data_IF_200833714010
#
_entry.id   IF_200833714010
#
_cell.length_a   1.000
_cell.length_b   1.000
_cell.length_c   1.000
_cell.angle_alpha   90.00
_cell.angle_beta   90.00
_cell.angle_gamma   90.00
#
_symmetry.space_group_name_H-M   'P 1'
#
loop_
_entity.id
_entity.type
_entity.pdbx_description
1 polymer ?
#
# COMPACT_ATOMS: atom_id res chain seq x y z
N UNK A 1 -1.11 11.86 13.02
CA UNK A 1 -1.06 11.27 14.39
C UNK A 1 -0.43 12.26 15.36
N UNK A 2 -1.14 12.18 16.46
CA UNK A 2 -0.51 13.17 17.57
C UNK A 2 0.51 12.53 17.56
N UNK A 3 1.37 13.58 18.46
CA UNK A 3 2.65 12.81 19.14
C UNK A 3 2.46 12.71 20.78
N UNK A 4 1.10 13.04 21.04
CA UNK A 4 0.86 11.95 22.40
C UNK A 4 0.48 10.31 21.99
N UNK A 5 -0.05 10.18 20.84
CA UNK A 5 -0.06 8.77 20.58
C UNK A 5 1.29 7.75 20.76
N UNK A 6 2.24 8.04 20.30
CA UNK A 6 3.72 7.57 20.48
C UNK A 6 3.69 7.38 21.76
N UNK A 7 4.09 8.30 22.23
CA UNK A 7 4.02 7.91 23.73
C UNK A 7 3.70 6.91 24.63
N UNK A 8 2.20 6.36 24.32
CA UNK A 8 1.59 5.66 25.00
C UNK A 8 2.15 3.97 24.05
N UNK A 9 2.28 4.14 22.72
CA UNK A 9 2.99 2.93 22.30
C UNK A 9 4.22 2.25 22.63
N UNK A 10 5.20 3.37 23.39
CA UNK A 10 6.47 3.38 23.57
C UNK A 10 6.44 2.88 25.50
N UNK A 11 5.38 3.45 25.91
CA UNK A 11 5.49 2.66 27.59
C UNK A 11 4.89 1.59 27.56
N UNK A 12 3.46 1.06 26.71
CA UNK A 12 3.35 0.16 26.66
C UNK A 12 4.07 -1.01 26.05
N UNK A 13 5.14 -1.06 25.14
CA UNK A 13 6.33 -1.85 24.47
C UNK A 13 7.33 -2.13 25.66
N UNK A 14 7.38 -1.21 26.26
CA UNK A 14 8.33 -1.23 27.27
C UNK A 14 8.40 -2.14 28.78
N UNK A 15 6.86 -1.97 29.24
CA UNK A 15 6.20 -2.65 29.97
C UNK A 15 5.98 -4.12 29.62
N UNK A 16 5.69 -4.37 28.94
CA UNK A 16 5.53 -5.64 28.29
C UNK A 16 7.07 -6.60 28.36
N UNK A 17 8.27 -6.20 27.62
CA UNK A 17 9.46 -6.44 27.62
C UNK A 17 10.10 -6.82 29.20
N UNK A 18 9.78 -6.21 29.98
CA UNK A 18 9.97 -5.77 31.62
C UNK A 18 9.42 -7.24 32.11
N UNK A 19 7.89 -7.02 31.94
CA UNK A 19 7.11 -8.06 32.67
C UNK A 19 7.76 -9.86 31.74
N UNK A 20 8.46 -9.86 30.29
CA UNK A 20 8.99 -10.69 30.13
C UNK A 20 10.23 -11.40 30.68
N UNK A 21 10.71 -10.14 30.75
CA UNK A 21 12.22 -10.64 31.63
C UNK A 21 12.25 -11.46 33.07
N UNK A 22 10.98 -10.47 33.70
CA UNK A 22 11.08 -10.69 35.29
C UNK A 22 10.18 -12.70 35.40
N UNK A 23 9.42 -12.71 34.16
CA UNK A 23 9.11 -14.30 34.34
C UNK A 23 10.13 -15.07 33.51
N UNK A 24 11.29 -14.76 32.93
CA UNK A 24 12.24 -15.49 32.83
C UNK A 24 13.44 -15.47 33.93
N UNK A 25 13.47 -14.30 34.63
CA UNK A 25 14.52 -14.59 35.77
C UNK A 25 13.91 -15.75 36.87
N UNK A 26 12.33 -15.61 36.80
CA UNK A 26 11.99 -16.11 38.43
C UNK A 26 11.47 -17.54 37.56
N UNK A 27 11.67 -18.55 35.98
CA UNK A 27 11.63 -19.76 35.62
C UNK A 27 12.79 -20.38 36.16
N UNK A 28 14.23 -19.67 35.99
CA UNK A 28 15.86 -19.72 35.58
C UNK A 28 15.98 -20.59 37.03
N UNK A 29 15.39 -20.70 37.96
CA UNK A 29 15.75 -20.75 39.34
C UNK A 29 15.72 -22.14 39.90
N UNK A 30 15.73 -23.14 38.81
CA UNK A 30 15.80 -24.31 39.28
C UNK A 30 16.95 -25.29 39.34
N UNK A 31 18.23 -24.97 40.46
CA UNK A 31 19.11 -25.69 40.83
C UNK A 31 19.02 -27.56 40.12
N UNK A 32 20.24 -27.83 39.83
CA UNK A 32 19.74 -29.92 39.61
C UNK A 32 20.09 -30.48 40.64
N UNK A 33 19.42 -31.48 40.81
CA UNK A 33 19.20 -32.23 42.35
C UNK A 33 20.46 -33.10 41.88
N UNK A 34 21.38 -33.33 42.18
CA UNK A 34 22.56 -34.00 42.13
C UNK A 34 21.87 -35.76 42.78
N UNK A 35 21.83 -36.63 42.38
CA UNK A 35 21.43 -37.91 42.92
C UNK A 35 23.23 -39.03 43.55
N UNK A 36 23.01 -38.46 44.36
CA UNK A 36 24.44 -39.21 44.95
C UNK A 36 24.38 -41.24 45.16
N UNK A 37 24.98 -41.99 44.22
CA UNK A 37 24.70 -43.18 44.15
C UNK A 37 26.06 -43.92 45.02
N UNK A 38 25.60 -43.93 46.22
CA UNK A 38 26.53 -44.88 47.07
C UNK A 38 26.09 -46.31 47.02
N UNK A 39 26.67 -47.07 46.28
CA UNK A 39 27.07 -48.16 46.19
C UNK A 39 27.50 -48.86 47.11
N UNK A 40 27.26 -49.90 48.05
CA UNK A 40 27.61 -50.52 49.48
C UNK A 40 28.51 -51.41 48.42
N UNK A 41 29.98 -51.40 48.80
CA UNK A 41 30.70 -53.10 48.48
C UNK A 41 31.19 -53.61 49.40
N UNK A 42 29.85 -54.47 50.52
CA UNK A 42 31.07 -54.80 51.95
C UNK A 42 30.60 -56.92 51.46
N UNK A 43 31.57 -57.70 51.55
CA UNK A 43 31.70 -58.72 51.52
C UNK A 43 33.25 -59.33 52.09
N UNK A 44 33.39 -59.96 53.13
CA UNK A 44 32.61 -61.04 53.78
C UNK A 44 33.31 -61.81 55.29
N UNK A 45 32.93 -61.35 56.49
CA UNK A 45 32.58 -62.65 57.07
C UNK A 45 33.73 -63.60 57.28
N UNK A 46 34.27 -63.92 58.52
CA UNK A 46 34.72 -65.36 59.20
C UNK A 46 33.92 -65.50 60.82
N UNK A 47 32.52 -66.39 60.65
CA UNK A 47 32.96 -67.38 61.70
C UNK A 47 32.61 -67.49 63.07
N UNK A 48 32.06 -67.87 64.03
CA UNK A 48 30.37 -68.82 63.82
C UNK A 48 30.02 -68.58 65.22
N UNK A 49 28.36 -69.23 65.06
CA UNK A 49 27.96 -69.26 66.48
C UNK A 49 26.66 -70.08 65.79
N UNK A 50 26.05 -71.37 66.36
CA UNK A 50 25.47 -71.71 65.41
C UNK A 50 23.76 -72.02 65.86
N UNK A 51 22.82 -72.59 65.25
CA UNK A 51 21.71 -72.40 65.53
C UNK A 51 20.46 -71.39 64.80
N UNK A 52 20.92 -70.08 64.89
CA UNK A 52 19.92 -68.90 64.40
C UNK A 52 20.31 -68.89 62.59
N UNK A 53 21.49 -69.26 62.11
CA UNK A 53 21.72 -68.89 61.09
C UNK A 53 21.15 -69.56 59.54
N UNK A 54 21.41 -70.65 59.91
CA UNK A 54 20.47 -71.37 59.16
C UNK A 54 18.83 -71.71 58.76
N UNK A 55 18.44 -71.43 59.96
CA UNK A 55 16.87 -70.58 59.76
C UNK A 55 16.75 -69.43 59.03
N UNK A 56 17.58 -68.35 59.40
CA UNK A 56 17.77 -67.32 58.36
C UNK A 56 18.38 -67.05 57.27
N UNK A 57 19.07 -68.06 56.69
CA UNK A 57 19.37 -68.84 55.69
C UNK A 57 18.70 -69.09 54.81
N UNK A 58 18.07 -69.81 55.16
CA UNK A 58 16.71 -71.05 54.69
C UNK A 58 15.27 -70.04 54.19
N UNK A 59 14.80 -68.92 55.26
CA UNK A 59 14.06 -67.49 55.16
C UNK A 59 14.59 -67.01 53.93
N UNK A 60 15.98 -66.18 53.91
CA UNK A 60 16.35 -65.25 52.52
C UNK A 60 16.61 -66.04 51.49
N UNK A 61 16.60 -67.56 51.61
CA UNK A 61 16.88 -68.32 49.94
C UNK A 61 15.25 -68.25 49.67
N UNK A 62 14.12 -68.61 50.72
CA UNK A 62 12.86 -68.65 49.95
C UNK A 62 12.13 -67.37 49.96
N UNK A 63 12.83 -66.33 50.46
CA UNK A 63 12.26 -64.82 50.35
C UNK A 63 13.14 -64.62 48.67
N UNK A 64 13.86 -64.96 48.51
CA UNK A 64 14.98 -64.63 47.55
C UNK A 64 14.28 -65.35 46.01
N UNK A 65 13.71 -66.50 46.34
CA UNK A 65 12.84 -67.57 45.42
C UNK A 65 10.93 -66.86 45.20
N UNK A 66 10.90 -66.51 46.30
CA UNK A 66 9.71 -65.54 46.19
C UNK A 66 9.61 -64.25 45.51
N UNK A 67 10.43 -64.11 44.66
CA UNK A 67 11.15 -63.02 43.77
C UNK A 67 11.58 -64.33 42.73
N UNK A 68 11.28 -65.24 42.71
CA UNK A 68 11.27 -65.85 41.45
C UNK A 68 11.72 -65.06 40.33
N UNK A 69 12.53 -65.92 39.02
CA UNK A 69 13.08 -65.72 37.82
C UNK A 69 11.41 -65.40 37.27
N UNK A 70 10.08 -65.96 37.28
CA UNK A 70 9.34 -65.90 36.51
C UNK A 70 8.51 -64.66 36.79
N UNK A 71 8.27 -64.61 38.52
CA UNK A 71 7.74 -63.32 38.33
C UNK A 71 8.21 -62.10 38.27
N UNK A 72 9.89 -62.22 37.96
CA UNK A 72 10.76 -61.45 37.25
C UNK A 72 10.60 -61.22 35.64
N UNK A 73 10.02 -62.35 35.17
CA UNK A 73 9.41 -62.45 33.45
C UNK A 73 8.55 -61.74 33.39
N UNK A 74 7.46 -61.77 34.56
CA UNK A 74 5.84 -61.18 34.45
C UNK A 74 5.94 -59.95 34.55
N UNK A 75 6.56 -59.67 35.35
CA UNK A 75 6.42 -58.34 35.60
C UNK A 75 7.13 -57.60 34.91
N UNK A 76 9.04 -57.92 33.69
CA UNK A 76 9.43 -57.57 32.33
C UNK A 76 7.68 -57.42 31.44
N UNK A 77 7.52 -58.33 31.39
CA UNK A 77 6.54 -59.19 30.17
C UNK A 77 5.24 -57.77 30.71
N UNK A 78 4.83 -57.62 31.80
CA UNK A 78 3.77 -57.01 31.96
C UNK A 78 3.98 -55.25 32.30
N UNK A 79 5.19 -54.81 32.43
CA UNK A 79 6.25 -53.90 32.01
C UNK A 79 6.19 -53.32 30.57
N UNK A 80 6.69 -54.69 30.26
CA UNK A 80 6.91 -54.20 28.57
C UNK A 80 4.86 -53.62 27.50
N UNK A 81 4.57 -54.77 28.12
CA UNK A 81 2.90 -54.08 27.60
C UNK A 81 2.13 -53.32 27.94
N UNK A 82 2.13 -53.01 28.98
CA UNK A 82 2.28 -51.33 29.81
C UNK A 82 2.52 -50.42 29.31
N UNK A 83 3.87 -50.54 28.99
CA UNK A 83 4.76 -49.24 28.40
C UNK A 83 4.31 -48.92 26.81
N UNK A 84 4.18 -50.31 26.03
CA UNK A 84 3.22 -50.43 24.48
C UNK A 84 2.51 -49.57 24.69
N UNK A 85 1.54 -50.33 25.55
CA UNK A 85 0.07 -49.66 25.40
C UNK A 85 0.09 -47.73 26.04
N UNK A 86 1.11 -47.60 26.85
CA UNK A 86 1.06 -45.65 26.89
C UNK A 86 1.87 -45.39 25.58
N UNK A 87 2.48 -45.65 24.94
CA UNK A 87 3.06 -45.27 23.88
C UNK A 87 2.41 -45.49 22.61
N UNK A 88 1.55 -46.28 22.57
CA UNK A 88 0.13 -46.45 21.99
C UNK A 88 -0.30 -45.32 21.66
N UNK A 89 -1.23 -45.25 22.97
CA UNK A 89 -1.91 -44.14 23.03
C UNK A 89 -1.65 -42.79 23.08
N UNK A 90 -0.15 -42.24 23.70
CA UNK A 90 0.34 -41.14 23.90
C UNK A 90 0.22 -40.91 22.26
N UNK A 91 0.59 -41.64 21.53
CA UNK A 91 1.29 -41.28 19.79
C UNK A 91 -0.44 -41.17 19.03
N UNK A 92 -1.49 -42.19 19.82
CA UNK A 92 -2.56 -41.55 19.21
C UNK A 92 -3.28 -40.34 19.68
N UNK A 93 -2.81 -40.00 20.61
CA UNK A 93 -3.30 -38.38 21.07
C UNK A 93 -2.55 -37.16 21.00
N UNK A 94 -1.23 -37.61 20.37
CA UNK A 94 -0.37 -36.25 19.57
C UNK A 94 -0.71 -36.28 18.59
N UNK A 95 -1.31 -38.17 17.35
CA UNK A 95 -1.85 -37.73 16.19
C UNK A 95 -3.44 -36.69 16.09
N UNK A 96 -4.37 -37.02 17.29
CA UNK A 96 -5.29 -36.44 17.22
C UNK A 96 -5.12 -34.97 17.31
N UNK A 97 -4.14 -34.55 18.05
CA UNK A 97 -4.24 -33.36 18.43
C UNK A 97 -3.02 -32.49 17.24
N UNK A 98 -2.38 -33.27 16.41
CA UNK A 98 -1.82 -32.65 15.26
C UNK A 98 -2.93 -32.22 14.19
N UNK A 99 -3.87 -33.73 13.97
CA UNK A 99 -4.98 -32.81 13.48
C UNK A 99 -6.38 -32.44 13.64
N UNK A 100 -6.38 -32.00 14.90
CA UNK A 100 -6.79 -30.84 15.35
C UNK A 100 -6.18 -29.55 15.34
N UNK A 101 -5.26 -29.41 15.19
CA UNK A 101 -4.23 -28.14 14.81
C UNK A 101 -4.20 -27.99 13.86
N UNK A 102 -4.14 -28.95 12.73
CA UNK A 102 -3.77 -28.64 11.49
C UNK A 102 -5.09 -28.13 10.75
N UNK A 103 -6.06 -29.28 11.30
CA UNK A 103 -7.77 -28.38 10.92
C UNK A 103 -7.85 -26.64 11.24
N UNK A 104 -7.35 -26.50 12.46
CA UNK A 104 -7.35 -25.20 13.44
C UNK A 104 -6.97 -24.34 12.51
N UNK A 105 -5.76 -24.52 12.44
CA UNK A 105 -4.52 -23.30 11.14
C UNK A 105 -4.91 -23.68 9.86
N UNK A 106 -5.93 -24.66 8.83
CA UNK A 106 -6.21 -24.41 7.82
C UNK A 106 -7.57 -23.14 7.95
N UNK A 107 -8.85 -23.62 8.88
CA UNK A 107 -9.38 -22.99 9.11
C UNK A 107 -9.62 -21.10 9.48
N UNK A 108 -8.43 -20.72 10.38
CA UNK A 108 -7.98 -19.50 10.81
C UNK A 108 -7.35 -19.11 9.26
N UNK A 109 -6.36 -19.35 8.74
CA UNK A 109 -5.80 -19.41 7.47
C UNK A 109 -6.66 -18.90 6.32
N UNK A 110 -7.91 -19.84 6.34
CA UNK A 110 -8.80 -19.33 5.61
C UNK A 110 -9.45 -17.66 5.75
N UNK A 111 -9.50 -17.75 7.17
CA UNK A 111 -10.56 -16.61 7.65
C UNK A 111 -9.73 -15.16 7.82
N UNK A 112 -8.29 -15.41 8.03
CA UNK A 112 -7.52 -14.75 8.10
C UNK A 112 -7.67 -14.19 6.47
N UNK A 113 -6.82 -15.44 5.19
CA UNK A 113 -6.64 -14.57 3.61
C UNK A 113 -7.71 -13.99 3.32
N UNK A 114 -9.16 -14.56 3.48
CA UNK A 114 -10.45 -14.00 3.24
C UNK A 114 -10.77 -12.79 3.75
N UNK A 115 -10.36 -12.18 5.22
CA UNK A 115 -9.84 -10.63 5.80
C UNK A 115 -9.37 -10.01 5.43
N UNK A 116 -8.22 -10.28 4.63
CA UNK A 116 -7.16 -9.48 4.23
C UNK A 116 -7.50 -8.96 2.60
N UNK A 117 -7.67 -9.90 2.47
CA UNK A 117 -8.49 -10.15 0.87
C UNK A 117 -9.18 -9.03 0.34
N UNK A 118 -10.57 -9.15 1.54
CA UNK A 118 -11.47 -7.83 1.91
C UNK A 118 -11.02 -6.42 1.99
N UNK A 119 -9.96 -6.69 3.23
CA UNK A 119 -10.06 -5.31 3.73
C UNK A 119 -8.84 -4.53 2.54
N UNK A 120 -8.36 -5.59 1.62
CA UNK A 120 -6.77 -4.74 0.50
C UNK A 120 -8.24 -4.37 -0.35
N UNK A 121 -9.28 -5.18 -0.74
CA UNK A 121 -10.71 -5.00 -1.79
C UNK A 121 -11.02 -3.73 -1.37
N UNK A 122 -11.61 -3.35 0.00
CA UNK A 122 -12.20 -2.21 0.18
C UNK A 122 -11.29 -1.11 -0.17
N UNK A 123 -9.74 -1.26 0.43
CA UNK A 123 -8.78 -0.16 -0.12
C UNK A 123 -9.03 0.23 -1.50
N UNK A 124 -9.00 -1.01 -2.39
CA UNK A 124 -8.35 -0.78 -3.62
C UNK A 124 -9.41 0.14 -4.50
N UNK A 125 -10.92 -0.04 -3.88
CA UNK A 125 -12.57 0.23 -4.44
C UNK A 125 -12.16 1.96 -4.04
N UNK A 126 -11.85 2.06 -2.34
CA UNK A 126 -11.76 3.60 -1.99
C UNK A 126 -11.27 4.31 -3.02
N UNK A 127 -9.69 4.04 -3.33
CA UNK A 127 -8.67 4.10 -4.23
C UNK A 127 -8.96 4.54 -5.75
N UNK A 128 -9.92 3.88 -6.44
CA UNK A 128 -10.34 4.11 -7.58
C UNK A 128 -11.47 5.02 -7.49
N UNK A 129 -11.99 4.93 -6.12
CA UNK A 129 -13.30 5.96 -6.81
C UNK A 129 -12.60 7.23 -6.45
N UNK A 130 -11.45 8.00 -5.47
CA UNK A 130 -10.77 9.02 -5.29
C UNK A 130 -9.91 9.03 -6.95
N UNK A 131 -9.33 8.24 -7.05
CA UNK A 131 -9.33 8.42 -8.56
C UNK A 131 -9.85 9.09 -9.90
N UNK A 132 -11.08 8.13 -9.85
CA UNK A 132 -12.10 8.29 -10.58
C UNK A 132 -12.77 10.04 -10.76
N UNK A 133 -12.83 10.40 -9.22
CA UNK A 133 -12.94 11.56 -8.82
C UNK A 133 -11.36 12.82 -9.10
N UNK A 134 -11.09 12.36 -9.07
CA UNK A 134 -9.48 13.19 -9.37
C UNK A 134 -10.00 13.25 -11.05
N UNK A 135 -10.12 12.14 -11.94
CA UNK A 135 -10.12 12.49 -12.77
C UNK A 135 -11.25 13.29 -13.65
N UNK A 136 -12.57 13.10 -13.34
CA UNK A 136 -13.59 14.34 -13.21
C UNK A 136 -13.72 15.56 -12.94
N UNK A 137 -12.87 16.13 -11.92
CA UNK A 137 -12.40 17.04 -11.33
C UNK A 137 -11.19 17.96 -12.35
N UNK A 138 -10.28 17.31 -13.00
CA UNK A 138 -9.31 17.49 -13.50
C UNK A 138 -9.82 17.47 -14.98
N UNK A 139 -11.09 16.80 -15.69
CA UNK A 139 -11.39 16.83 -16.73
C UNK A 139 -11.98 18.39 -16.32
N UNK A 140 -12.97 18.66 -15.70
CA UNK A 140 -13.70 19.85 -15.65
C UNK A 140 -12.70 21.22 -15.11
N UNK A 141 -11.84 21.00 -14.54
CA UNK A 141 -10.78 22.22 -15.02
C UNK A 141 -10.26 22.28 -15.84
N UNK A 142 -9.54 21.09 -16.79
CA UNK A 142 -9.32 21.45 -18.57
C UNK A 142 -10.54 22.13 -18.87
N UNK A 143 -11.49 21.36 -18.91
CA UNK A 143 -12.82 22.28 -19.64
C UNK A 143 -12.87 23.67 -19.40
N UNK A 144 -13.01 24.68 -18.23
CA UNK A 144 -12.98 25.91 -17.42
C UNK A 144 -11.34 26.20 -18.25
N UNK A 145 -10.80 25.63 -18.32
CA UNK A 145 -9.54 26.51 -18.77
C UNK A 145 -9.15 26.73 -20.00
N UNK A 146 -9.74 25.58 -20.64
CA UNK A 146 -9.65 26.15 -22.08
C UNK A 146 -10.55 26.52 -22.69
N UNK A 147 -11.90 27.36 -21.88
CA UNK A 147 -12.91 28.25 -22.27
C UNK A 147 -12.50 29.50 -21.92
N UNK A 148 -11.63 29.63 -20.88
CA UNK A 148 -11.12 30.73 -20.59
C UNK A 148 -10.00 31.00 -21.35
N UNK A 149 -9.13 29.83 -22.27
CA UNK A 149 -7.45 30.14 -23.37
C UNK A 149 -8.49 30.93 -24.76
N UNK A 150 -9.74 30.00 -24.80
CA UNK A 150 -10.27 30.31 -25.94
C UNK A 150 -11.19 31.97 -26.42
N UNK A 151 -11.75 32.23 -24.78
CA UNK A 151 -12.11 33.05 -24.83
C UNK A 151 -11.22 34.41 -24.84
N UNK A 152 -9.70 34.32 -24.21
CA UNK A 152 -8.43 35.26 -24.83
C UNK A 152 -8.01 35.02 -26.05
N UNK A 153 -7.87 34.31 -26.66
CA UNK A 153 -7.65 33.68 -27.77
C UNK A 153 -8.45 34.87 -29.03
N UNK A 154 -9.81 34.69 -28.63
CA UNK A 154 -10.78 35.11 -29.32
C UNK A 154 -10.51 36.63 -29.41
N UNK A 155 -10.47 37.16 -28.12
CA UNK A 155 -10.00 38.88 -27.83
C UNK A 155 -8.92 38.94 -28.82
N UNK A 156 -7.73 38.59 -28.42
CA UNK A 156 -6.62 38.44 -28.82
C UNK A 156 -6.74 38.78 -30.96
N UNK A 157 -7.43 37.97 -30.92
CA UNK A 157 -7.47 37.43 -32.66
C UNK A 157 -8.71 38.98 -33.04
N UNK A 158 -9.43 39.76 -32.72
CA UNK A 158 -10.00 40.52 -32.76
C UNK A 158 -9.45 41.89 -32.30
N UNK A 159 -8.81 42.06 -31.52
CA UNK A 159 -7.83 43.25 -31.38
C UNK A 159 -6.56 43.13 -32.45
N UNK A 160 -6.28 41.89 -32.86
CA UNK A 160 -5.49 41.73 -34.09
C UNK A 160 -6.15 42.05 -35.70
N UNK A 161 -7.15 41.41 -35.88
CA UNK A 161 -7.92 41.80 -36.68
C UNK A 161 -8.49 43.52 -36.79
N UNK A 162 -8.72 43.93 -35.77
CA UNK A 162 -8.85 45.67 -35.78
C UNK A 162 -7.76 46.43 -35.78
N UNK A 163 -6.43 46.10 -35.29
CA UNK A 163 -5.32 46.54 -35.06
C UNK A 163 -5.02 46.39 -36.97
N UNK A 164 -5.25 45.34 -37.62
CA UNK A 164 -4.91 45.37 -38.90
C UNK A 164 -5.49 45.95 -39.71
N UNK A 165 -7.09 46.19 -39.88
CA UNK A 165 -8.17 47.19 -40.33
C UNK A 165 -7.62 48.63 -40.15
N UNK A 166 -6.61 49.00 -39.19
CA UNK A 166 -6.77 50.37 -38.64
C UNK A 166 -5.69 50.76 -39.41
N UNK A 167 -4.61 50.00 -39.99
CA UNK A 167 -3.59 49.71 -40.60
C UNK A 167 -3.43 50.24 -41.84
N UNK A 168 -4.77 49.04 -42.75
CA UNK A 168 -5.31 49.29 -43.96
C UNK A 168 -5.63 50.62 -44.36
N UNK A 169 -6.52 51.09 -43.26
CA UNK A 169 -6.90 52.37 -43.31
C UNK A 169 -6.14 53.63 -43.46
N UNK A 170 -5.08 53.54 -42.18
CA UNK A 170 -3.80 54.51 -42.25
C UNK A 170 -3.38 54.91 -43.89
N UNK A 171 -2.48 53.26 -44.29
CA UNK A 171 -2.37 53.19 -45.48
C UNK A 171 -2.95 53.80 -46.31
N UNK A 172 -4.74 53.56 -46.57
CA UNK A 172 -5.46 54.28 -47.85
C UNK A 172 -5.56 55.76 -47.17
N UNK A 173 -5.37 56.37 -46.02
CA UNK A 173 -6.13 57.64 -45.94
C UNK A 173 -4.08 58.36 -46.60
N UNK A 174 -3.21 57.95 -46.06
CA UNK A 174 -1.94 58.46 -46.39
C UNK A 174 -1.61 58.63 -48.12
N UNK A 175 -1.98 57.51 -48.65
CA UNK A 175 -2.00 57.47 -49.76
C UNK A 175 -3.09 57.59 -51.21
N UNK A 176 -4.25 58.23 -50.71
CA UNK A 176 -6.05 58.28 -50.86
C UNK A 176 -5.58 59.43 -52.32
N UNK A 177 -4.87 60.18 -52.25
CA UNK A 177 -4.48 60.83 -53.45
C UNK A 177 -3.88 60.47 -54.34
N UNK A 178 -2.80 59.29 -54.25
CA UNK A 178 -1.83 58.49 -55.13
C UNK A 178 -2.99 57.51 -55.75
N UNK A 179 -3.72 56.80 -54.81
CA UNK A 179 -4.48 55.69 -55.70
C UNK A 179 -5.97 56.33 -56.08
N UNK A 180 -6.21 57.63 -55.94
CA UNK A 180 -7.63 58.29 -56.61
C UNK A 180 -6.55 58.46 -58.04
N UNK A 181 -5.33 59.23 -57.93
CA UNK A 181 -4.91 59.48 -59.07
C UNK A 181 -4.38 58.68 -59.87
N UNK A 182 -3.73 57.48 -59.46
CA UNK A 182 -3.47 56.24 -60.73
C UNK A 182 -4.86 54.99 -61.06
N UNK A 183 -6.00 55.35 -60.69
CA UNK A 183 -7.23 55.31 -60.84
C UNK A 183 -8.04 55.94 -62.04
N UNK A 184 -7.57 57.11 -61.97
CA UNK A 184 -8.51 57.90 -62.90
C UNK A 184 -7.70 58.01 -64.08
N UNK A 185 -6.19 57.61 -63.86
CA UNK A 185 -5.37 57.95 -65.49
C UNK A 185 -5.36 56.00 -65.65
N UNK A 186 -5.34 54.80 -64.88
CA UNK A 186 -5.70 53.72 -65.83
C UNK A 186 -7.85 53.80 -65.96
N UNK A 187 -8.69 54.25 -65.14
CA UNK A 187 -9.83 54.25 -65.89
C UNK A 187 -10.04 55.24 -67.40
N UNK A 188 -9.26 56.16 -67.68
CA UNK A 188 -9.50 57.18 -68.57
C UNK A 188 -8.82 56.62 -69.60
N UNK A 189 -7.27 55.70 -69.55
CA UNK A 189 -6.59 55.71 -70.38
C UNK A 189 -6.24 56.34 -71.68
N UNK A 190 -5.20 57.39 -71.41
CA UNK A 190 -4.05 58.14 -72.30
C UNK A 190 -5.08 59.23 -72.92
N UNK A 191 -6.17 59.34 -73.21
CA UNK A 191 -6.78 60.24 -74.57
C UNK A 191 -7.80 61.80 -74.18
N UNK A 192 -7.83 62.11 -72.16
CA UNK A 192 -8.36 63.02 -72.38
C UNK A 192 -7.71 64.02 -71.07
N UNK A 193 -6.96 65.09 -71.49
CA UNK A 193 -6.22 66.36 -70.74
C UNK A 193 -7.66 66.73 -69.74
N UNK A 194 -7.33 66.23 -68.68
CA UNK A 194 -8.25 66.50 -67.12
C UNK A 194 -8.18 66.99 -65.99
N UNK A 195 -6.83 67.85 -66.48
CA UNK A 195 -6.03 68.78 -65.44
C UNK A 195 -7.13 69.71 -64.68
N UNK A 196 -7.87 69.99 -65.53
CA UNK A 196 -9.13 71.08 -64.53
C UNK A 196 -10.05 70.24 -63.95
N UNK A 197 -10.17 69.22 -64.43
CA UNK A 197 -11.30 68.36 -64.09
C UNK A 197 -11.18 67.48 -62.37
N UNK A 198 -9.66 67.05 -62.50
CA UNK A 198 -9.01 66.32 -61.63
C UNK A 198 -9.29 67.28 -60.42
N UNK A 199 -8.99 68.75 -60.59
CA UNK A 199 -9.10 69.67 -59.10
C UNK A 199 -10.25 69.54 -58.37
N UNK A 200 -11.23 69.65 -59.03
CA UNK A 200 -12.41 69.15 -58.75
C UNK A 200 -12.87 67.92 -57.80
N UNK A 201 -12.35 66.84 -58.77
CA UNK A 201 -12.60 65.59 -58.74
C UNK A 201 -11.61 65.66 -56.72
N UNK A 202 -10.75 65.79 -56.75
CA UNK A 202 -9.79 65.89 -55.53
C UNK A 202 -10.58 67.07 -54.43
N UNK A 203 -11.05 67.89 -54.60
CA UNK A 203 -11.56 68.44 -53.60
C UNK A 203 -12.81 67.91 -53.76
N UNK A 204 -13.72 67.51 -53.73
CA UNK A 204 -15.46 66.41 -53.70
C UNK A 204 -15.10 65.36 -52.89
N UNK A 205 -13.82 64.21 -53.71
CA UNK A 205 -13.14 63.29 -52.88
C UNK A 205 -12.64 63.53 -51.42
N UNK A 206 -11.89 64.82 -51.28
CA UNK A 206 -11.45 65.45 -50.04
C UNK A 206 -12.66 65.36 -49.03
N UNK A 207 -13.40 66.21 -49.61
CA UNK A 207 -14.75 66.21 -49.04
C UNK A 207 -15.35 65.60 -48.41
N UNK A 208 -15.56 64.02 -49.51
CA UNK A 208 -16.33 62.85 -48.73
C UNK A 208 -15.51 62.22 -48.42
N UNK A 209 -14.19 62.17 -48.12
CA UNK A 209 -13.16 61.67 -47.33
C UNK A 209 -13.92 61.12 -46.27
N UNK A 210 -14.19 62.08 -45.40
CA UNK A 210 -15.15 61.74 -43.72
C UNK A 210 -16.28 60.45 -44.14
N UNK A 211 -16.75 60.70 -45.18
CA UNK A 211 -18.15 59.83 -44.94
C UNK A 211 -17.25 58.62 -45.68
N UNK A 212 -16.41 58.15 -46.64
CA UNK A 212 -16.05 56.87 -47.12
C UNK A 212 -15.20 56.54 -45.77
N UNK A 213 -14.25 57.02 -44.55
CA UNK A 213 -13.93 56.59 -44.18
C UNK A 213 -14.91 56.24 -42.93
N UNK A 214 -16.03 56.38 -42.80
CA UNK A 214 -16.86 56.10 -41.66
C UNK A 214 -17.43 54.87 -42.09
N UNK A 215 -18.03 54.65 -43.90
CA UNK A 215 -18.93 53.42 -43.90
C UNK A 215 -17.67 52.50 -43.91
N UNK A 216 -16.16 52.57 -44.09
CA UNK A 216 -15.25 51.66 -43.61
C UNK A 216 -15.32 51.07 -42.79
N UNK A 217 -15.04 52.19 -41.99
CA UNK A 217 -15.27 51.53 -40.27
C UNK A 217 -15.71 50.86 -39.31
N UNK A 218 -17.28 51.07 -40.51
CA UNK A 218 -18.63 50.71 -40.03
C UNK A 218 -19.37 49.44 -40.44
N UNK A 219 -18.54 48.92 -41.79
CA UNK A 219 -18.68 48.05 -42.72
C UNK A 219 -20.36 47.96 -43.19
N UNK A 220 -19.93 47.84 -44.21
CA UNK A 220 -20.94 47.46 -45.69
C UNK A 220 -20.90 46.18 -45.16
#
# INVERSE_FOLDING_TARGET
MSEWGIGIIVGLLVLTALAFVWVAVRLGAKKPQEVTSVSSGQATSTAPTGGKQAIEQAMTQDIDSIFDDEYREELRNRGRLYFEKIIGENAEFLQQDLRLTTSQINEFMKQEITKTLQEEFAKYEQAIEESKKIALESIQNVQSSLDEERQALRAKFQAEADAQREKVIQHFENNMGEIVNRYILDAIGSEMDLSSQLTYILAELQSNKEDILNDIRNGA
#
